data_IF_247024183397
#
_entry.id   IF_247024183397
#
_cell.length_a   1.000
_cell.length_b   1.000
_cell.length_c   1.000
_cell.angle_alpha   90.00
_cell.angle_beta   90.00
_cell.angle_gamma   90.00
#
_symmetry.space_group_name_H-M   'P 1'
#
loop_
_entity.id
_entity.type
_entity.pdbx_description
1 polymer ?
#
# COMPACT_ATOMS: atom_id res chain seq x y z
N UNK A 1 47.59 15.51 -15.99
CA UNK A 1 47.61 15.84 -14.82
C UNK A 1 46.45 16.99 -13.97
N UNK A 2 46.18 18.14 -14.65
CA UNK A 2 45.36 18.83 -14.81
C UNK A 2 43.94 18.94 -15.01
N UNK A 3 43.84 17.92 -16.00
CA UNK A 3 42.50 17.49 -16.63
C UNK A 3 41.51 16.84 -15.53
N UNK A 4 41.96 15.61 -15.38
CA UNK A 4 41.66 14.69 -14.67
C UNK A 4 41.30 15.64 -13.22
N UNK A 5 42.16 16.08 -12.22
CA UNK A 5 42.16 16.64 -11.24
C UNK A 5 40.43 17.67 -11.09
N UNK A 6 40.47 18.25 -12.33
CA UNK A 6 39.39 18.72 -12.70
C UNK A 6 38.03 18.21 -13.39
N UNK A 7 37.85 17.40 -13.61
CA UNK A 7 36.67 16.35 -13.85
C UNK A 7 36.41 15.96 -12.92
N UNK A 8 37.67 15.18 -11.91
CA UNK A 8 37.18 14.43 -10.79
C UNK A 8 36.24 15.82 -9.45
N UNK A 9 36.73 16.82 -9.71
CA UNK A 9 36.22 17.54 -8.84
C UNK A 9 34.63 18.23 -8.84
N UNK A 10 34.35 17.78 -10.81
CA UNK A 10 33.20 18.09 -11.16
C UNK A 10 32.21 17.20 -10.56
N UNK A 11 32.68 16.15 -11.06
CA UNK A 11 31.66 14.95 -11.18
C UNK A 11 31.35 14.70 -9.32
N UNK A 12 32.65 15.34 -8.31
CA UNK A 12 32.36 15.05 -6.97
C UNK A 12 31.16 16.29 -6.43
N UNK A 13 31.13 17.23 -7.33
CA UNK A 13 30.16 18.66 -6.91
C UNK A 13 28.74 17.80 -7.35
N UNK A 14 28.55 17.06 -8.58
CA UNK A 14 27.33 16.96 -9.01
C UNK A 14 26.81 15.89 -8.34
N UNK A 15 27.17 15.10 -7.55
CA UNK A 15 26.85 13.87 -6.71
C UNK A 15 26.64 14.69 -5.42
N UNK A 16 27.13 15.66 -4.55
CA UNK A 16 27.28 16.38 -3.56
C UNK A 16 25.22 17.31 -3.94
N UNK A 17 25.43 17.57 -5.05
CA UNK A 17 24.33 18.33 -5.09
C UNK A 17 23.21 17.97 -5.42
N UNK A 18 23.48 16.27 -6.17
CA UNK A 18 22.03 15.46 -6.47
C UNK A 18 21.66 14.69 -4.86
N UNK A 19 23.06 14.48 -3.98
CA UNK A 19 22.37 13.72 -2.66
C UNK A 19 21.92 15.37 -2.10
N UNK A 20 22.07 16.29 -1.73
CA UNK A 20 21.66 17.35 -0.85
C UNK A 20 19.68 17.77 -1.63
N UNK A 21 19.82 17.36 -3.14
CA UNK A 21 18.68 17.44 -4.11
C UNK A 21 17.77 16.48 -3.31
N UNK A 22 18.06 15.21 -3.06
CA UNK A 22 17.25 13.69 -2.77
C UNK A 22 17.23 14.01 -1.36
N UNK A 23 17.42 14.63 -0.62
CA UNK A 23 17.07 15.35 0.66
C UNK A 23 15.84 16.01 0.75
N UNK A 24 15.51 16.48 -0.14
CA UNK A 24 14.26 18.23 0.38
C UNK A 24 13.36 17.65 -0.83
N UNK A 25 12.93 16.25 -1.64
CA UNK A 25 11.56 15.92 -2.52
C UNK A 25 10.62 15.08 -0.82
N UNK A 26 9.44 15.29 -0.89
CA UNK A 26 8.56 14.72 0.06
C UNK A 26 7.46 14.00 -0.60
N UNK A 27 7.70 13.50 -1.88
CA UNK A 27 6.81 12.16 -2.44
C UNK A 27 7.84 11.49 -3.67
N UNK A 28 7.40 10.40 -3.61
CA UNK A 28 7.37 9.44 -4.50
C UNK A 28 8.14 9.88 -6.30
N UNK A 29 7.08 10.67 -6.71
CA UNK A 29 7.30 10.98 -8.08
C UNK A 29 7.89 12.13 -8.30
N UNK A 30 8.02 13.25 -7.10
CA UNK A 30 8.92 14.54 -6.99
C UNK A 30 10.28 13.86 -7.08
N UNK A 31 10.29 12.65 -6.29
CA UNK A 31 11.63 12.20 -6.09
C UNK A 31 12.04 11.34 -7.32
N UNK A 32 11.44 10.73 -8.40
CA UNK A 32 12.00 10.29 -9.25
C UNK A 32 12.03 11.31 -10.45
N UNK A 33 11.86 12.60 -10.58
CA UNK A 33 11.65 13.48 -11.29
C UNK A 33 13.16 13.89 -10.90
N UNK A 34 13.70 14.34 -10.09
CA UNK A 34 14.81 14.50 -9.54
C UNK A 34 16.02 13.76 -9.85
N UNK A 35 15.56 11.92 -9.13
CA UNK A 35 16.60 10.94 -10.27
C UNK A 35 16.92 11.20 -11.72
N UNK A 36 15.94 11.59 -12.99
CA UNK A 36 16.14 11.35 -13.74
C UNK A 36 16.97 12.83 -14.18
N UNK A 37 16.09 13.62 -13.48
CA UNK A 37 17.13 15.10 -13.79
C UNK A 37 18.69 15.06 -13.61
N UNK A 38 18.80 14.48 -12.01
CA UNK A 38 20.13 14.21 -11.95
C UNK A 38 21.27 13.46 -12.56
N UNK A 39 20.28 12.27 -13.29
CA UNK A 39 21.05 11.16 -14.17
C UNK A 39 21.44 11.84 -15.55
N UNK A 40 20.35 12.90 -16.04
CA UNK A 40 20.78 13.60 -17.20
C UNK A 40 21.81 14.90 -17.05
N UNK A 41 21.68 15.31 -15.99
CA UNK A 41 22.42 16.31 -15.94
C UNK A 41 24.07 15.77 -15.18
N UNK A 42 24.02 14.92 -14.55
CA UNK A 42 25.43 14.17 -14.35
C UNK A 42 26.50 13.20 -15.34
N UNK A 43 25.16 12.90 -16.06
CA UNK A 43 25.51 11.90 -16.88
C UNK A 43 25.89 12.19 -18.30
N UNK A 44 25.42 13.48 -18.75
CA UNK A 44 24.90 14.40 -19.94
C UNK A 44 24.85 13.77 -20.63
N UNK A 45 23.46 13.25 -21.08
CA UNK A 45 22.47 12.71 -21.66
C UNK A 45 21.43 13.33 -22.27
N UNK A 46 20.55 12.81 -23.32
CA UNK A 46 19.40 13.84 -23.85
C UNK A 46 18.36 12.71 -22.64
N UNK A 47 18.18 11.73 -22.45
CA UNK A 47 16.99 11.32 -21.83
C UNK A 47 17.63 10.43 -20.61
N UNK A 48 16.71 10.19 -19.75
CA UNK A 48 17.32 9.42 -18.41
C UNK A 48 15.77 8.34 -18.01
N UNK A 49 15.12 7.34 -17.65
CA UNK A 49 13.69 7.14 -17.22
C UNK A 49 14.76 6.09 -15.92
N UNK A 50 13.79 6.39 -14.94
CA UNK A 50 13.45 5.47 -13.60
C UNK A 50 12.76 4.55 -13.91
N UNK A 51 13.04 3.55 -13.92
CA UNK A 51 12.10 1.87 -13.30
C UNK A 51 12.30 1.35 -12.16
N UNK A 52 11.36 1.51 -11.47
CA UNK A 52 10.50 1.35 -10.50
C UNK A 52 10.38 -0.37 -10.41
N UNK A 53 11.32 -1.33 -8.91
CA UNK A 53 11.15 -2.66 -9.38
C UNK A 53 10.20 -3.35 -8.47
N UNK A 54 9.29 -3.65 -8.56
CA UNK A 54 8.17 -4.68 -8.26
C UNK A 54 8.50 -6.21 -8.18
N UNK A 55 9.23 -6.47 -6.93
CA UNK A 55 9.96 -7.45 -6.03
C UNK A 55 8.30 -9.11 -6.61
N UNK A 56 7.34 -8.22 -6.11
CA UNK A 56 5.86 -9.22 -5.32
C UNK A 56 5.85 -9.81 -7.52
N UNK A 57 5.88 -9.23 -8.24
CA UNK A 57 5.43 -9.43 -9.75
C UNK A 57 6.69 -9.83 -10.82
N UNK A 58 7.87 -9.76 -10.22
CA UNK A 58 9.02 -9.58 -10.61
C UNK A 58 8.97 -8.66 -12.25
N UNK A 59 8.82 -7.84 -12.06
CA UNK A 59 8.42 -6.72 -12.78
C UNK A 59 8.80 -5.22 -12.86
N UNK A 60 9.57 -4.75 -13.91
CA UNK A 60 9.78 -2.85 -13.68
C UNK A 60 8.69 -2.37 -14.04
N UNK A 61 8.64 -0.68 -13.79
CA UNK A 61 7.74 -0.32 -14.22
C UNK A 61 8.07 1.02 -14.25
N UNK A 62 7.57 2.41 -14.67
CA UNK A 62 8.01 3.84 -15.10
C UNK A 62 6.93 4.09 -15.20
N UNK A 63 6.51 4.90 -14.43
CA UNK A 63 5.33 6.46 -14.82
C UNK A 63 6.04 7.35 -15.61
N UNK A 64 5.54 7.29 -16.56
CA UNK A 64 6.12 8.03 -18.17
C UNK A 64 5.88 9.44 -17.90
N UNK A 65 6.56 10.68 -17.50
CA UNK A 65 6.17 11.90 -17.49
C UNK A 65 5.82 12.74 -19.13
N UNK A 66 5.64 11.86 -20.08
CA UNK A 66 5.22 11.72 -21.44
C UNK A 66 3.91 11.61 -22.15
N UNK A 67 3.23 11.12 -21.29
CA UNK A 67 1.91 11.05 -21.55
C UNK A 67 1.15 10.04 -22.48
N UNK A 68 2.33 9.20 -22.34
CA UNK A 68 2.25 7.70 -23.20
C UNK A 68 1.54 6.61 -22.34
N UNK A 69 1.26 6.85 -21.21
CA UNK A 69 1.01 5.63 -19.97
C UNK A 69 2.10 5.11 -19.50
N UNK A 70 2.11 3.80 -18.61
CA UNK A 70 2.93 3.22 -17.69
C UNK A 70 3.39 2.43 -18.66
N UNK A 71 4.74 1.92 -18.61
CA UNK A 71 5.45 1.46 -19.12
C UNK A 71 5.55 -0.05 -17.96
N UNK A 72 5.74 -1.02 -18.36
CA UNK A 72 5.77 -2.19 -17.81
C UNK A 72 6.03 -3.11 -18.12
N UNK A 73 7.12 -3.98 -17.67
CA UNK A 73 7.90 -5.38 -18.21
C UNK A 73 8.29 -6.07 -17.12
N UNK A 74 8.63 -7.51 -17.61
CA UNK A 74 9.39 -8.35 -16.60
C UNK A 74 10.94 -8.11 -16.71
N UNK A 75 11.19 -8.16 -15.03
CA UNK A 75 12.58 -7.96 -14.91
C UNK A 75 13.83 -9.07 -15.68
N UNK A 76 13.27 -10.02 -16.23
CA UNK A 76 13.97 -10.88 -17.08
C UNK A 76 14.16 -10.86 -18.32
N UNK A 77 13.86 -9.11 -18.68
CA UNK A 77 13.98 -8.79 -20.33
C UNK A 77 15.36 -7.71 -20.28
N UNK A 78 15.75 -7.54 -21.31
CA UNK A 78 16.53 -6.60 -21.63
C UNK A 78 17.26 -5.68 -20.93
N UNK A 79 17.78 -5.04 -21.05
CA UNK A 79 19.06 -4.24 -20.48
C UNK A 79 18.80 -3.63 -19.52
N UNK A 80 17.83 -3.03 -19.42
CA UNK A 80 17.47 -3.18 -17.52
C UNK A 80 17.19 -4.63 -16.95
N UNK A 81 16.56 -5.29 -17.17
CA UNK A 81 16.67 -6.97 -16.29
C UNK A 81 17.90 -6.98 -16.10
N UNK A 82 19.16 -6.91 -17.16
CA UNK A 82 19.90 -7.88 -16.84
C UNK A 82 20.89 -6.71 -15.91
N UNK A 83 20.83 -5.66 -15.58
CA UNK A 83 21.41 -4.74 -14.26
C UNK A 83 20.58 -4.93 -13.54
N UNK A 84 19.43 -5.40 -13.17
CA UNK A 84 18.63 -5.79 -11.76
C UNK A 84 19.13 -7.32 -11.69
N UNK A 85 19.73 -7.98 -12.53
CA UNK A 85 20.11 -9.44 -12.28
C UNK A 85 21.04 -9.24 -11.50
N UNK A 86 22.82 -8.83 -12.34
CA UNK A 86 23.74 -8.45 -12.04
C UNK A 86 24.28 -7.74 -11.09
N UNK A 87 22.93 -6.73 -10.91
CA UNK A 87 23.50 -5.52 -10.04
C UNK A 87 24.93 -4.44 -10.19
N UNK A 88 25.07 -4.23 -11.73
CA UNK A 88 26.03 -3.64 -12.37
C UNK A 88 25.66 -2.53 -13.07
N UNK A 89 26.72 -1.76 -13.15
CA UNK A 89 26.35 -0.41 -14.44
C UNK A 89 26.19 -1.27 -15.90
N UNK A 90 25.43 -1.52 -17.00
CA UNK A 90 25.65 -1.81 -17.92
C UNK A 90 25.96 -1.00 -18.97
N UNK A 91 26.73 -0.51 -19.60
CA UNK A 91 26.99 0.38 -20.84
C UNK A 91 26.98 -0.38 -22.07
N UNK A 92 25.92 -0.06 -23.14
CA UNK A 92 25.81 -0.11 -24.32
C UNK A 92 26.36 0.60 -25.31
N UNK A 93 27.28 0.63 -25.78
CA UNK A 93 27.58 1.31 -27.30
C UNK A 93 27.01 1.50 -28.48
N UNK A 94 26.55 0.81 -28.83
CA UNK A 94 25.50 0.22 -29.93
C UNK A 94 23.99 0.12 -29.52
N UNK A 95 22.96 0.59 -28.86
CA UNK A 95 21.59 0.02 -28.44
C UNK A 95 20.88 -1.38 -29.83
N UNK A 96 21.70 -0.59 -30.89
CA UNK A 96 20.67 -1.53 -32.33
C UNK A 96 21.31 -2.93 -32.30
N UNK A 97 22.55 -2.80 -31.73
CA UNK A 97 23.82 -3.96 -32.10
C UNK A 97 23.11 -5.20 -30.89
N UNK A 98 23.01 -4.18 -29.62
CA UNK A 98 22.39 -5.31 -29.06
C UNK A 98 21.33 -6.15 -28.78
N UNK A 99 21.56 -7.81 -28.40
CA UNK A 99 20.56 -8.23 -28.91
C UNK A 99 18.71 -7.92 -27.34
N UNK A 100 19.57 -7.22 -26.52
CA UNK A 100 18.86 -7.12 -25.49
C UNK A 100 17.83 -5.98 -25.47
N UNK A 101 18.76 -5.13 -26.74
CA UNK A 101 17.51 -3.86 -27.02
C UNK A 101 16.05 -4.07 -27.52
N UNK A 102 15.07 -3.56 -26.84
CA UNK A 102 13.94 -3.54 -27.77
C UNK A 102 13.44 -2.27 -28.68
N UNK A 103 13.64 -2.05 -29.61
CA UNK A 103 13.18 -1.16 -30.87
C UNK A 103 12.27 -1.27 -30.94
N UNK A 104 10.80 -1.84 -30.22
CA UNK A 104 9.87 -2.02 -30.51
C UNK A 104 8.92 -0.41 -30.26
N UNK A 105 9.95 -0.31 -28.87
CA UNK A 105 9.51 1.42 -28.63
C UNK A 105 9.92 2.29 -28.87
N UNK A 106 11.59 2.75 -29.41
CA UNK A 106 12.22 3.36 -30.38
C UNK A 106 10.94 3.66 -32.23
N UNK A 107 10.56 2.65 -32.31
CA UNK A 107 9.57 2.53 -33.58
C UNK A 107 8.26 3.19 -33.23
N UNK A 108 7.85 2.81 -32.10
CA UNK A 108 6.38 3.94 -31.73
C UNK A 108 6.43 5.01 -31.42
N UNK A 109 7.82 5.84 -30.72
CA UNK A 109 8.29 6.98 -30.25
C UNK A 109 8.87 8.26 -31.15
N UNK A 110 8.76 7.28 -32.69
CA UNK A 110 9.96 8.11 -33.22
C UNK A 110 11.56 8.45 -32.63
N UNK A 111 12.08 7.99 -31.50
CA UNK A 111 13.07 8.14 -30.88
C UNK A 111 13.89 6.95 -31.16
N UNK A 112 15.38 7.77 -31.66
CA UNK A 112 16.78 7.34 -31.64
C UNK A 112 17.12 7.29 -30.95
N UNK A 113 17.78 5.41 -30.63
CA UNK A 113 18.56 5.20 -28.97
C UNK A 113 19.49 5.07 -30.10
N UNK A 114 20.62 5.23 -29.73
CA UNK A 114 22.19 5.43 -30.14
C UNK A 114 22.99 4.48 -29.26
N UNK A 115 23.28 4.89 -28.18
CA UNK A 115 24.43 4.48 -26.84
C UNK A 115 23.25 4.86 -25.73
N UNK A 116 23.60 3.97 -24.49
CA UNK A 116 22.79 3.53 -23.07
C UNK A 116 23.38 3.39 -22.45
N UNK A 117 23.29 3.76 -21.17
CA UNK A 117 24.01 3.09 -19.46
C UNK A 117 22.93 2.97 -18.87
N UNK A 118 22.70 1.91 -18.38
CA UNK A 118 22.03 1.50 -17.33
C UNK A 118 22.54 1.30 -15.75
N UNK A 119 22.05 1.42 -15.04
CA UNK A 119 22.99 1.53 -13.59
C UNK A 119 21.33 1.37 -12.27
N UNK A 120 22.17 0.12 -11.79
CA UNK A 120 20.82 -0.25 -10.89
C UNK A 120 20.80 0.54 -9.19
N UNK A 121 19.52 0.66 -9.12
CA UNK A 121 19.23 1.22 -7.59
C UNK A 121 18.81 0.69 -6.69
N UNK A 122 20.20 0.31 -5.88
CA UNK A 122 20.75 -0.79 -4.86
C UNK A 122 21.13 -0.14 -3.43
N UNK A 123 19.73 -0.67 -3.14
CA UNK A 123 19.59 0.17 -1.44
C UNK A 123 21.10 -0.54 -0.39
N UNK A 124 21.18 -0.02 0.75
CA UNK A 124 21.98 -0.42 1.33
C UNK A 124 22.20 -2.00 2.14
N UNK A 125 20.62 -2.43 1.75
CA UNK A 125 20.68 -3.97 2.36
C UNK A 125 21.02 -4.63 1.19
N UNK A 126 21.26 -4.20 0.16
CA UNK A 126 21.43 -5.23 -1.35
C UNK A 126 20.36 -5.38 -2.04
N UNK A 127 19.33 -5.12 -1.34
CA UNK A 127 18.25 -4.72 -2.18
C UNK A 127 17.69 -4.02 -3.47
N UNK A 128 17.60 -4.36 -4.38
CA UNK A 128 16.97 -3.28 -5.62
C UNK A 128 16.09 -2.84 -5.95
N UNK A 129 15.98 -1.40 -5.60
CA UNK A 129 14.64 -0.91 -5.77
C UNK A 129 14.49 -0.38 -7.02
N UNK A 130 15.21 -0.18 -8.13
CA UNK A 130 14.68 -0.19 -9.37
C UNK A 130 15.94 -0.15 -10.40
N UNK A 131 16.05 0.41 -11.43
CA UNK A 131 16.87 0.90 -12.28
C UNK A 131 16.83 2.46 -12.45
N UNK A 132 17.70 3.12 -13.07
CA UNK A 132 18.21 4.35 -13.82
C UNK A 132 18.43 3.95 -15.22
N UNK A 133 17.72 4.46 -16.42
CA UNK A 133 18.63 4.47 -17.75
C UNK A 133 18.86 5.43 -18.45
N UNK A 134 20.16 5.75 -18.23
CA UNK A 134 19.88 6.73 -19.50
C UNK A 134 20.39 6.46 -21.03
N UNK A 135 19.78 7.25 -22.04
CA UNK A 135 20.25 6.94 -23.32
C UNK A 135 20.54 8.40 -23.81
N UNK A 136 21.81 8.08 -25.18
CA UNK A 136 21.99 9.06 -25.61
C UNK A 136 22.60 10.15 -25.29
N UNK A 137 24.20 9.61 -24.80
CA UNK A 137 25.16 10.73 -24.64
C UNK A 137 25.41 11.77 -25.61
N UNK A 138 25.58 12.69 -24.70
CA UNK A 138 25.62 14.47 -25.22
C UNK A 138 27.04 14.15 -25.50
N UNK A 139 27.87 15.07 -26.82
CA UNK A 139 29.37 15.41 -26.59
C UNK A 139 30.40 13.69 -27.14
N UNK A 140 29.75 12.71 -26.98
CA UNK A 140 30.04 11.44 -27.39
C UNK A 140 29.63 9.64 -27.19
N UNK A 141 30.66 9.19 -26.44
CA UNK A 141 29.62 8.17 -26.19
C UNK A 141 30.18 7.73 -24.57
N UNK A 142 29.42 6.74 -23.71
CA UNK A 142 30.12 6.65 -22.68
C UNK A 142 31.06 6.03 -22.31
N UNK A 143 32.21 6.15 -21.53
CA UNK A 143 33.05 6.48 -20.67
C UNK A 143 33.04 5.46 -19.29
N UNK A 144 34.61 4.76 -19.57
CA UNK A 144 34.40 4.24 -17.97
C UNK A 144 34.09 4.79 -16.42
N UNK A 145 34.70 6.44 -16.55
CA UNK A 145 34.38 7.52 -15.94
C UNK A 145 32.48 7.46 -15.86
N UNK A 146 32.26 7.30 -16.81
CA UNK A 146 30.37 7.58 -16.79
C UNK A 146 29.78 6.69 -16.17
N UNK A 147 30.69 4.93 -16.08
CA UNK A 147 30.56 3.93 -15.33
C UNK A 147 30.43 4.27 -13.57
N UNK A 148 31.55 4.75 -13.40
CA UNK A 148 32.07 4.91 -11.91
C UNK A 148 30.80 5.80 -11.42
N UNK A 149 30.54 7.24 -12.45
CA UNK A 149 29.71 8.53 -11.78
C UNK A 149 28.27 7.69 -11.35
N UNK A 150 27.88 6.73 -12.38
CA UNK A 150 26.78 6.11 -12.65
C UNK A 150 26.50 4.56 -11.72
N UNK A 151 27.58 4.30 -11.02
CA UNK A 151 27.77 3.76 -10.05
C UNK A 151 27.57 4.03 -8.64
N UNK A 152 28.00 5.83 -8.31
CA UNK A 152 28.01 6.31 -7.59
C UNK A 152 26.32 6.87 -6.98
N UNK A 153 25.71 7.45 -8.43
CA UNK A 153 24.49 7.80 -8.30
C UNK A 153 23.60 6.93 -8.09
N UNK A 154 23.93 5.42 -8.65
CA UNK A 154 23.02 4.56 -8.50
C UNK A 154 22.69 4.09 -6.69
N UNK A 155 24.03 4.25 -6.13
CA UNK A 155 23.76 4.28 -4.81
C UNK A 155 22.88 5.13 -4.07
N UNK A 156 23.04 6.51 -4.33
CA UNK A 156 23.04 7.54 -3.86
C UNK A 156 20.93 7.45 -3.79
N UNK A 157 20.90 7.00 -5.24
CA UNK A 157 19.48 7.17 -5.08
C UNK A 157 18.79 5.95 -4.89
N UNK A 158 19.38 4.88 -5.02
CA UNK A 158 18.65 3.68 -4.22
C UNK A 158 18.19 3.87 -2.50
N UNK A 159 19.26 4.38 -1.90
CA UNK A 159 19.04 4.72 -0.84
C UNK A 159 17.74 6.14 -0.42
N UNK A 160 17.98 7.13 -1.35
CA UNK A 160 16.61 8.13 -1.30
C UNK A 160 15.21 7.22 -1.42
N UNK A 161 15.20 6.22 -2.73
CA UNK A 161 14.08 5.91 -2.93
C UNK A 161 13.55 4.95 -2.11
N UNK A 162 14.31 3.88 -1.90
CA UNK A 162 13.77 3.05 -0.38
C UNK A 162 13.63 3.34 0.49
N UNK A 163 14.23 4.62 1.48
CA UNK A 163 13.55 5.37 2.67
C UNK A 163 11.90 6.24 1.26
N UNK A 164 11.76 6.59 0.64
CA UNK A 164 10.85 7.00 0.19
C UNK A 164 9.32 5.99 0.28
N UNK A 165 10.05 4.99 -0.46
CA UNK A 165 8.77 3.54 -0.47
C UNK A 165 8.80 3.10 0.65
N UNK A 166 9.44 3.26 1.84
CA UNK A 166 9.09 2.97 2.99
C UNK A 166 8.17 4.15 4.16
N UNK A 167 8.59 5.23 3.34
CA UNK A 167 7.92 6.09 3.81
C UNK A 167 6.45 6.21 3.82
N UNK A 168 5.94 6.19 2.59
CA UNK A 168 4.52 5.98 1.50
C UNK A 168 4.23 4.58 2.17
N UNK A 169 4.28 3.69 2.50
CA UNK A 169 4.17 2.23 3.03
C UNK A 169 3.76 2.52 4.26
N UNK A 170 4.47 3.12 5.57
CA UNK A 170 4.19 3.67 6.54
C UNK A 170 3.50 3.96 6.97
N UNK A 171 2.90 5.39 5.65
CA UNK A 171 2.14 6.40 5.85
C UNK A 171 0.77 5.85 5.50
N UNK A 172 0.63 4.89 4.63
CA UNK A 172 -0.86 3.91 4.14
C UNK A 172 -0.91 3.40 5.10
N UNK A 173 -0.09 2.72 5.67
CA UNK A 173 -0.63 2.04 7.04
C UNK A 173 -1.01 2.64 8.25
N UNK A 174 -0.65 3.24 8.37
CA UNK A 174 -0.86 3.96 9.35
C UNK A 174 -2.16 5.43 9.03
N UNK A 175 -2.39 5.31 7.79
CA UNK A 175 -4.04 5.92 7.90
C UNK A 175 -5.20 4.61 7.75
N UNK A 176 -4.83 3.30 7.24
CA UNK A 176 -5.93 2.35 7.46
C UNK A 176 -6.15 2.18 9.17
N UNK A 177 -4.72 2.12 9.67
CA UNK A 177 -4.97 1.69 11.40
C UNK A 177 -5.89 2.84 11.96
N UNK A 178 -5.60 4.00 11.54
CA UNK A 178 -6.57 5.35 12.29
C UNK A 178 -7.70 4.87 11.46
N UNK A 179 -8.27 4.62 10.38
CA UNK A 179 -9.52 4.33 10.46
C UNK A 179 -10.23 3.27 11.12
N UNK A 180 -9.57 2.05 11.01
CA UNK A 180 -9.65 0.68 11.90
C UNK A 180 -10.24 1.23 13.26
N UNK A 181 -9.21 1.82 14.03
CA UNK A 181 -9.62 2.66 15.09
C UNK A 181 -10.87 3.51 15.27
N UNK A 182 -11.18 4.30 14.40
CA UNK A 182 -12.53 5.34 14.66
C UNK A 182 -13.64 3.98 14.33
N UNK A 183 -13.41 3.15 13.51
CA UNK A 183 -14.53 2.29 13.52
C UNK A 183 -14.41 1.46 14.51
N UNK A 184 -13.31 1.02 15.64
CA UNK A 184 -13.62 0.37 16.98
C UNK A 184 -14.47 1.35 17.46
N UNK A 185 -14.11 2.74 17.52
CA UNK A 185 -14.48 3.97 18.82
C UNK A 185 -16.58 3.70 18.49
N UNK A 186 -16.59 3.82 16.89
CA UNK A 186 -18.11 3.46 16.57
C UNK A 186 -18.53 2.47 17.34
N UNK A 187 -18.16 0.84 17.02
CA UNK A 187 -18.56 -0.10 17.81
C UNK A 187 -18.68 -0.29 18.49
N UNK A 188 -17.72 0.52 19.87
CA UNK A 188 -17.66 0.28 21.27
C UNK A 188 -18.77 1.32 21.83
N UNK A 189 -18.87 2.30 21.02
CA UNK A 189 -20.04 2.83 21.59
C UNK A 189 -21.21 2.87 21.16
N UNK A 190 -21.67 1.87 19.99
CA UNK A 190 -22.67 1.01 20.25
C UNK A 190 -23.19 -0.25 21.33
N UNK A 191 -22.01 -0.79 22.28
CA UNK A 191 -21.92 -1.40 23.30
C UNK A 191 -23.38 -0.93 24.22
N UNK A 192 -24.40 -1.90 24.92
CA UNK A 192 -24.77 -1.09 26.13
C UNK A 192 -24.01 -0.18 26.83
N UNK A 193 -24.15 1.06 27.39
CA UNK A 193 -23.76 2.12 28.33
C UNK A 193 -24.18 1.88 29.60
N UNK A 194 -25.43 1.96 29.50
CA UNK A 194 -26.08 1.25 30.63
C UNK A 194 -26.72 0.08 30.55
N UNK A 195 -27.08 -0.59 32.27
CA UNK A 195 -27.60 -1.94 31.94
C UNK A 195 -29.14 -1.43 32.53
N UNK A 196 -30.32 -1.62 31.92
CA UNK A 196 -31.75 -1.45 32.39
C UNK A 196 -31.75 -1.77 34.06
N UNK A 197 -31.90 -0.94 34.99
CA UNK A 197 -32.73 -1.51 36.41
C UNK A 197 -33.64 -2.44 35.43
N UNK A 198 -33.08 -4.19 36.28
CA UNK A 198 -34.67 -5.25 36.31
C UNK A 198 -34.77 -5.44 37.50
N UNK A 199 -35.68 -5.52 38.07
CA UNK A 199 -35.77 -6.01 39.69
C UNK A 199 -35.54 -7.26 39.89
N UNK A 200 -35.10 -7.11 40.81
CA UNK A 200 -34.39 -8.37 41.55
C UNK A 200 -33.19 -9.39 40.54
N UNK A 201 -32.56 -8.53 39.49
CA UNK A 201 -31.21 -9.12 38.24
C UNK A 201 -30.24 -7.58 38.59
N UNK A 202 -29.03 -8.62 39.10
CA UNK A 202 -28.01 -7.52 38.98
C UNK A 202 -27.48 -8.16 37.10
N UNK A 203 -27.87 -7.53 36.40
CA UNK A 203 -27.12 -7.54 35.02
C UNK A 203 -25.91 -6.78 35.16
N UNK A 204 -24.66 -7.02 33.69
CA UNK A 204 -23.43 -6.98 33.79
C UNK A 204 -22.98 -7.18 32.13
N UNK A 205 -22.61 -6.69 31.39
CA UNK A 205 -21.98 -7.35 30.26
C UNK A 205 -20.34 -6.29 30.25
N UNK A 206 -19.46 -7.15 29.12
CA UNK A 206 -18.34 -6.68 28.93
C UNK A 206 -17.26 -7.47 27.81
N UNK A 207 -16.81 -6.57 27.00
CA UNK A 207 -16.62 -6.95 25.38
C UNK A 207 -15.03 -6.20 25.46
N UNK A 208 -14.18 -7.23 24.55
CA UNK A 208 -12.94 -6.73 24.27
C UNK A 208 -12.43 -7.34 22.77
N UNK A 209 -12.91 -7.22 21.95
CA UNK A 209 -11.90 -7.13 20.51
C UNK A 209 -10.44 -7.89 21.18
N UNK A 210 -10.31 -9.08 20.28
CA UNK A 210 -9.15 -9.71 20.07
C UNK A 210 -8.12 -8.57 19.16
N UNK A 211 -8.58 -7.73 18.09
CA UNK A 211 -8.09 -6.90 17.23
C UNK A 211 -7.94 -5.73 17.04
N UNK A 212 -8.35 -5.05 15.99
CA UNK A 212 -8.98 -3.59 16.38
C UNK A 212 -10.74 -3.63 16.47
N UNK A 213 -10.83 -4.33 15.66
CA UNK A 213 -12.42 -4.51 15.89
C UNK A 213 -13.11 -5.71 16.28
N UNK A 214 -14.44 -6.06 16.55
CA UNK A 214 -15.26 -7.72 16.95
C UNK A 214 -15.99 -7.82 16.58
N UNK A 215 -15.71 -9.16 16.25
CA UNK A 215 -17.03 -10.02 15.45
C UNK A 215 -18.02 -10.10 16.90
N UNK A 216 -18.13 -10.10 17.70
CA UNK A 216 -18.73 -10.29 19.20
C UNK A 216 -19.66 -9.03 19.96
N UNK A 217 -20.54 -9.11 19.63
CA UNK A 217 -21.59 -7.97 20.14
C UNK A 217 -22.16 -8.22 21.35
N UNK A 218 -23.26 -7.84 22.52
CA UNK A 218 -23.65 -8.23 23.05
C UNK A 218 -24.68 -6.96 23.64
N UNK A 219 -26.16 -7.36 23.96
CA UNK A 219 -26.93 -6.15 24.35
C UNK A 219 -28.04 -6.29 24.86
N UNK A 220 -28.46 -5.34 25.87
CA UNK A 220 -29.48 -5.04 26.71
C UNK A 220 -30.37 -3.73 26.24
N UNK A 221 -31.85 -4.43 26.99
CA UNK A 221 -32.50 -3.22 25.92
C UNK A 221 -33.78 -3.60 27.15
N UNK A 222 -34.67 -2.41 27.67
CA UNK A 222 -35.58 -2.21 28.23
C UNK A 222 -36.87 -2.99 26.93
N UNK A 223 -37.72 -3.75 27.37
CA UNK A 223 -39.28 -3.38 26.44
C UNK A 223 -40.15 -3.14 27.23
N UNK A 224 -41.25 -2.31 26.13
CA UNK A 224 -42.57 -1.53 26.85
C UNK A 224 -43.20 -2.10 27.99
N UNK A 225 -43.12 -3.37 28.19
CA UNK A 225 -43.97 -4.02 29.32
C UNK A 225 -42.80 -4.01 30.57
N UNK A 226 -41.56 -3.29 30.34
CA UNK A 226 -40.57 -3.75 31.72
C UNK A 226 -39.97 -5.02 31.56
N UNK A 227 -40.06 -6.18 30.68
CA UNK A 227 -39.44 -7.47 30.78
C UNK A 227 -37.91 -6.72 29.82
N UNK A 228 -37.24 -7.42 30.36
CA UNK A 228 -35.25 -7.10 29.71
C UNK A 228 -34.94 -8.43 28.60
N UNK A 229 -34.80 -7.24 27.39
CA UNK A 229 -34.04 -8.31 26.31
C UNK A 229 -32.77 -8.65 26.40
N UNK A 230 -32.33 -9.34 26.15
CA UNK A 230 -30.91 -9.90 25.96
C UNK A 230 -30.59 -10.56 25.03
N UNK A 231 -29.11 -9.88 23.90
CA UNK A 231 -28.52 -10.56 23.22
C UNK A 231 -27.25 -10.76 23.48
N UNK A 232 -26.44 -11.94 22.75
CA UNK A 232 -24.96 -12.24 22.36
C UNK A 232 -25.19 -12.47 20.96
N UNK A 233 -23.83 -12.08 20.60
CA UNK A 233 -24.41 -12.54 18.68
C UNK A 233 -22.30 -12.60 18.74
N UNK A 234 -21.61 -13.46 18.15
CA UNK A 234 -20.31 -13.51 17.25
C UNK A 234 -20.75 -13.51 15.61
N UNK A 235 -19.97 -13.13 14.79
CA UNK A 235 -20.16 -12.76 13.20
C UNK A 235 -18.47 -13.78 12.91
N UNK A 236 -19.12 -14.30 11.83
CA UNK A 236 -17.71 -15.14 11.20
C UNK A 236 -16.54 -14.03 10.35
N UNK A 237 -15.53 -14.65 10.77
CA UNK A 237 -14.60 -13.44 10.22
C UNK A 237 -13.77 -12.77 10.87
N UNK A 238 -12.33 -12.03 10.48
CA UNK A 238 -11.79 -11.02 11.13
C UNK A 238 -11.64 -9.64 10.60
N UNK A 239 -11.33 -8.40 11.27
CA UNK A 239 -11.52 -7.45 10.89
C UNK A 239 -13.14 -6.42 10.52
N UNK A 240 -12.76 -5.58 10.24
CA UNK A 240 -14.19 -4.68 10.05
C UNK A 240 -15.75 -4.97 9.71
N UNK A 241 -15.36 -6.09 8.93
CA UNK A 241 -16.59 -7.07 8.63
C UNK A 241 -17.47 -7.67 9.30
N UNK A 242 -16.88 -8.41 10.32
CA UNK A 242 -17.87 -9.14 11.41
C UNK A 242 -18.27 -8.00 12.20
N UNK A 243 -17.44 -6.19 12.41
CA UNK A 243 -18.25 -5.58 13.38
C UNK A 243 -19.13 -5.32 12.74
N UNK A 244 -19.51 -5.08 11.56
CA UNK A 244 -20.95 -4.33 10.60
C UNK A 244 -21.81 -5.04 10.90
N UNK A 245 -21.76 -6.27 10.74
CA UNK A 245 -22.32 -7.38 10.79
C UNK A 245 -23.33 -7.60 11.97
N UNK A 246 -22.48 -8.02 13.12
CA UNK A 246 -23.35 -7.82 14.21
C UNK A 246 -23.42 -6.72 14.86
N UNK A 247 -23.07 -5.18 14.11
CA UNK A 247 -23.75 -4.10 14.59
C UNK A 247 -25.47 -3.86 13.68
N UNK A 248 -25.29 -4.58 12.40
CA UNK A 248 -26.47 -4.65 11.31
C UNK A 248 -27.36 -5.68 12.45
N UNK A 249 -27.28 -6.97 13.00
CA UNK A 249 -28.14 -7.68 13.62
C UNK A 249 -28.89 -7.18 14.94
N UNK A 250 -27.83 -6.59 15.64
CA UNK A 250 -28.20 -5.77 16.47
C UNK A 250 -29.34 -5.05 16.27
N UNK A 251 -29.19 -3.93 15.67
CA UNK A 251 -29.66 -3.04 15.37
C UNK A 251 -31.09 -3.32 14.42
N UNK A 252 -30.94 -4.32 14.05
CA UNK A 252 -32.62 -5.10 13.21
C UNK A 252 -33.57 -5.56 14.38
N UNK A 253 -32.78 -6.42 14.95
CA UNK A 253 -33.12 -6.67 16.34
C UNK A 253 -33.90 -5.83 17.28
N UNK A 254 -33.14 -4.84 17.63
CA UNK A 254 -34.24 -3.88 18.45
C UNK A 254 -35.18 -3.08 17.56
N UNK A 255 -35.03 -3.08 16.35
CA UNK A 255 -36.18 -2.60 15.61
C UNK A 255 -37.63 -3.47 15.75
N UNK A 256 -36.74 -4.67 15.41
CA UNK A 256 -38.44 -5.52 15.52
C UNK A 256 -38.56 -6.02 16.49
N UNK A 257 -38.09 -5.70 17.56
CA UNK A 257 -38.43 -6.62 18.68
C UNK A 257 -39.53 -5.80 19.79
N UNK A 258 -40.89 -6.46 19.29
CA UNK A 258 -42.42 -5.84 20.18
C UNK A 258 -42.05 -6.87 21.63
N UNK A 259 -43.00 -6.54 22.29
CA UNK A 259 -43.46 -7.10 23.30
C UNK A 259 -44.11 -8.02 23.54
N UNK A 260 -44.89 -8.22 22.51
CA UNK A 260 -46.07 -9.48 22.15
C UNK A 260 -45.40 -10.68 21.74
N UNK A 261 -44.42 -10.50 21.26
CA UNK A 261 -44.16 -11.86 19.97
C UNK A 261 -43.08 -12.76 20.74
N UNK A 262 -42.83 -13.93 20.52
CA UNK A 262 -42.28 -15.12 21.28
C UNK A 262 -40.77 -14.81 20.97
N UNK A 263 -39.85 -14.79 21.41
CA UNK A 263 -38.36 -15.10 20.85
C UNK A 263 -37.79 -15.43 19.39
N UNK A 264 -38.43 -16.98 19.20
CA UNK A 264 -38.14 -17.76 18.74
C UNK A 264 -38.68 -17.22 16.73
N UNK A 265 -39.80 -16.78 17.22
CA UNK A 265 -40.25 -16.05 15.70
C UNK A 265 -39.68 -14.55 15.61
N UNK A 266 -39.17 -13.65 16.49
CA UNK A 266 -37.94 -12.50 16.39
C UNK A 266 -37.01 -13.05 15.92
N UNK A 267 -36.69 -13.85 16.53
CA UNK A 267 -35.46 -14.78 15.50
C UNK A 267 -34.77 -15.24 14.63
N UNK A 268 -36.01 -15.93 14.19
CA UNK A 268 -36.29 -16.23 12.22
C UNK A 268 -36.84 -15.28 11.44
N UNK A 269 -37.18 -14.23 12.05
CA UNK A 269 -37.72 -12.81 11.38
C UNK A 269 -36.53 -12.32 11.05
N UNK A 270 -35.45 -12.09 12.19
CA UNK A 270 -34.04 -11.56 11.89
C UNK A 270 -33.45 -12.54 10.83
N UNK A 271 -33.18 -13.81 10.52
CA UNK A 271 -32.40 -14.36 10.34
C UNK A 271 -33.30 -14.18 8.08
N UNK A 272 -34.01 -14.35 8.22
CA UNK A 272 -34.61 -14.39 7.29
C UNK A 272 -34.25 -13.05 6.76
N UNK A 273 -33.95 -11.41 7.35
CA UNK A 273 -33.52 -10.34 7.11
C UNK A 273 -31.92 -10.23 6.68
N UNK A 274 -31.32 -10.43 7.69
CA UNK A 274 -30.07 -10.98 7.74
C UNK A 274 -30.05 -12.03 6.32
N UNK A 275 -30.36 -12.72 5.98
CA UNK A 275 -30.45 -13.77 4.80
C UNK A 275 -29.89 -12.91 3.41
N UNK A 276 -31.41 -12.13 3.52
CA UNK A 276 -31.07 -11.55 2.02
C UNK A 276 -29.89 -9.88 1.92
N UNK A 277 -29.27 -9.75 3.03
CA UNK A 277 -28.23 -9.03 3.01
C UNK A 277 -26.67 -9.55 2.87
N UNK A 278 -26.64 -10.80 3.75
CA UNK A 278 -25.19 -11.42 4.05
C UNK A 278 -24.78 -11.90 2.60
N UNK A 279 -23.39 -11.93 2.66
CA UNK A 279 -23.04 -12.64 1.63
C UNK A 279 -22.66 -14.06 1.92
N UNK A 280 -22.75 -15.33 0.71
CA UNK A 280 -22.87 -16.45 1.40
C UNK A 280 -22.04 -17.03 1.95
N UNK A 281 -21.18 -16.69 2.22
CA UNK A 281 -19.94 -17.11 2.91
C UNK A 281 -19.67 -16.51 4.30
N UNK A 282 -20.97 -15.79 4.85
CA UNK A 282 -21.12 -14.91 6.23
C UNK A 282 -21.83 -15.50 6.93
N UNK A 283 -21.76 -16.14 8.51
CA UNK A 283 -23.06 -16.00 9.55
C UNK A 283 -22.90 -15.34 10.45
N UNK A 284 -24.04 -15.06 11.38
CA UNK A 284 -24.47 -14.42 12.67
C UNK A 284 -24.43 -16.29 13.74
N UNK A 285 -23.94 -15.94 14.80
CA UNK A 285 -24.44 -16.87 15.91
C UNK A 285 -25.09 -15.88 16.80
N UNK A 286 -26.63 -15.93 17.26
CA UNK A 286 -27.53 -15.38 17.88
C UNK A 286 -27.65 -15.51 19.17
N UNK A 287 -27.34 -15.55 20.64
CA UNK A 287 -28.25 -16.04 22.07
C UNK A 287 -29.36 -14.82 21.68
N UNK A 288 -30.51 -15.34 21.84
CA UNK A 288 -31.37 -13.75 22.05
C UNK A 288 -32.60 -14.30 23.68
N UNK A 289 -32.87 -13.86 24.20
CA UNK A 289 -33.23 -14.12 25.60
C UNK A 289 -34.29 -12.63 25.82
N UNK A 290 -35.96 -13.03 26.88
CA UNK A 290 -36.83 -12.02 26.97
C UNK A 290 -36.53 -12.73 28.88
N UNK A 291 -36.19 -11.83 29.68
CA UNK A 291 -36.17 -11.93 30.97
C UNK A 291 -37.24 -11.09 31.58
N UNK A 292 -38.54 -11.51 32.19
CA UNK A 292 -39.65 -11.28 33.03
C UNK A 292 -39.83 -11.37 34.61
N UNK A 293 -39.29 -10.25 34.90
CA UNK A 293 -39.15 -9.87 36.13
C UNK A 293 -40.06 -10.18 37.15
N UNK A 294 -41.16 -10.13 36.48
CA UNK A 294 -42.21 -10.89 37.61
C UNK A 294 -42.89 -12.21 37.49
N UNK A 295 -42.22 -13.20 36.87
CA UNK A 295 -42.44 -13.84 36.47
C UNK A 295 -41.44 -15.40 37.23
N UNK A 296 -40.51 -15.04 38.24
CA UNK A 296 -39.62 -15.30 39.13
C UNK A 296 -40.15 -16.47 39.68
#
# INVERSE_FOLDING_TARGET
>A
MSDDCTDARHDLNVLVDVARRLGETFDLDSLLHTIEQAGRSALACERATVFLYDAGRDELHSQVATGTGEIRFSAKLGIAGDAVKTRSVILVGDAYADPRFNREIDRKTGYRTRNLLTLPLVAPDGQIVGVLQVLNKIGGDFTTNDQLLAAALGSLTGVALKRQILLDDAEAKRRLERDLNIAREIQQKLLPKQVPRTPGFDVAGWNRPADQTGGDIFDFFALPDGRLGIMIADATGHGIGPALIVSQCRSVLRAITDSTEPPAELVRRLNDLLCEDLPSDRFVTLCFGILDPAAH
#
